data_IF_125164044805
#
_entry.id   IF_125164044805
#
_cell.length_a   1.000
_cell.length_b   1.000
_cell.length_c   1.000
_cell.angle_alpha   90.00
_cell.angle_beta   90.00
_cell.angle_gamma   90.00
#
_symmetry.space_group_name_H-M   'P 1'
#
loop_
_entity.id
_entity.type
_entity.pdbx_description
1 polymer ?
#
# COMPACT_ATOMS: atom_id res chain seq x y z
N UNK A 1 43.39 -5.46 14.54
CA UNK A 1 42.36 -5.49 14.80
C UNK A 1 41.41 -3.86 15.13
N UNK A 2 41.92 -2.67 15.22
CA UNK A 2 41.90 -1.13 14.90
C UNK A 2 40.78 -0.85 13.47
N UNK A 3 41.48 -1.66 12.68
CA UNK A 3 41.27 -1.32 10.82
C UNK A 3 39.49 -2.22 10.48
N UNK A 4 39.53 -2.61 11.14
CA UNK A 4 38.65 -3.83 10.64
C UNK A 4 37.31 -3.20 11.83
N UNK A 5 37.14 -2.73 12.98
CA UNK A 5 35.84 -1.84 13.22
C UNK A 5 35.29 -0.66 13.20
N UNK A 6 36.77 0.08 12.41
CA UNK A 6 36.12 0.96 12.01
C UNK A 6 36.10 1.30 10.10
N UNK A 7 36.20 0.27 9.79
CA UNK A 7 35.27 -0.12 8.40
C UNK A 7 34.15 -0.57 8.53
N UNK A 8 33.69 -1.25 9.79
CA UNK A 8 31.97 -1.46 10.12
C UNK A 8 31.05 -0.51 10.37
N UNK A 9 32.02 0.32 11.24
CA UNK A 9 31.24 1.57 11.52
C UNK A 9 30.75 2.54 10.53
N UNK A 10 31.80 2.97 9.74
CA UNK A 10 31.63 3.30 8.03
C UNK A 10 30.98 3.08 7.21
N UNK A 11 31.20 1.73 6.97
CA UNK A 11 29.57 1.10 6.67
C UNK A 11 28.39 0.89 6.81
N UNK A 12 28.63 1.25 8.24
CA UNK A 12 26.64 1.04 8.96
C UNK A 12 26.20 3.11 9.02
N UNK A 13 27.29 3.67 9.46
CA UNK A 13 27.06 5.06 8.65
C UNK A 13 26.45 5.42 7.76
N UNK A 14 27.37 5.02 6.61
CA UNK A 14 27.24 5.24 5.26
C UNK A 14 25.46 4.57 4.73
N UNK A 15 25.37 3.43 5.67
CA UNK A 15 24.07 2.92 5.05
C UNK A 15 22.40 3.42 5.39
N UNK A 16 22.44 4.27 7.05
CA UNK A 16 21.81 5.00 8.08
C UNK A 16 21.84 6.57 6.80
N UNK A 17 23.13 7.04 6.59
CA UNK A 17 22.53 8.15 5.44
C UNK A 17 22.14 8.12 4.06
N UNK A 18 21.83 6.52 3.77
CA UNK A 18 21.57 6.29 2.20
C UNK A 18 19.91 6.30 2.16
N UNK A 19 19.28 5.52 3.71
CA UNK A 19 18.05 5.01 4.10
C UNK A 19 17.61 6.36 4.42
N UNK A 20 18.26 7.45 4.97
CA UNK A 20 17.45 8.54 5.44
C UNK A 20 17.23 9.56 3.87
N UNK A 21 18.16 9.79 2.98
CA UNK A 21 17.76 10.22 1.49
C UNK A 21 16.36 9.31 0.94
N UNK A 22 16.79 8.03 1.25
CA UNK A 22 15.47 7.13 0.63
C UNK A 22 14.32 7.88 0.88
N UNK A 23 14.10 8.25 2.50
CA UNK A 23 13.05 8.80 3.51
C UNK A 23 12.33 10.20 2.79
N UNK A 24 13.50 11.12 2.82
CA UNK A 24 13.65 12.23 2.46
C UNK A 24 13.42 12.49 0.61
N UNK A 25 13.28 11.50 0.07
CA UNK A 25 13.14 11.45 -1.75
C UNK A 25 11.84 10.79 -1.50
N UNK A 26 11.28 10.44 -0.73
CA UNK A 26 9.82 9.96 -1.01
C UNK A 26 9.00 10.81 -0.32
N UNK A 27 9.33 11.26 0.68
CA UNK A 27 8.39 12.67 1.33
C UNK A 27 8.74 13.95 0.29
N UNK A 28 9.52 14.30 -0.22
CA UNK A 28 9.37 14.97 -1.19
C UNK A 28 8.52 15.49 -2.63
N UNK A 29 8.29 13.93 -3.05
CA UNK A 29 7.91 13.26 -4.29
C UNK A 29 6.56 13.22 -3.92
N UNK A 30 6.17 13.07 -2.53
CA UNK A 30 4.75 12.48 -2.47
C UNK A 30 4.23 12.69 -0.55
N UNK A 31 4.32 14.36 -0.48
CA UNK A 31 3.96 14.78 0.68
C UNK A 31 2.77 14.45 1.23
N UNK A 32 1.73 14.28 0.54
CA UNK A 32 0.39 14.38 1.13
C UNK A 32 0.02 12.53 0.67
N UNK A 33 0.74 11.61 1.26
CA UNK A 33 0.44 10.40 0.44
C UNK A 33 -0.38 9.57 1.69
N UNK A 34 -1.36 9.51 0.65
CA UNK A 34 -2.76 9.09 1.94
C UNK A 34 -3.67 7.85 1.58
N UNK A 35 -4.46 6.86 1.73
CA UNK A 35 -5.53 5.92 1.27
C UNK A 35 -6.26 6.26 -0.14
N UNK A 36 -5.97 5.33 -1.05
CA UNK A 36 -6.85 5.56 -2.07
C UNK A 36 -8.07 5.29 -2.23
N UNK A 37 -9.09 4.33 -0.98
CA UNK A 37 -9.30 3.80 -0.81
C UNK A 37 -10.72 4.86 0.28
N UNK A 38 -11.67 5.18 -0.87
CA UNK A 38 -13.11 6.23 -0.46
C UNK A 38 -13.45 6.04 0.33
N UNK A 39 -13.37 6.52 1.36
CA UNK A 39 -14.84 6.07 2.62
C UNK A 39 -14.65 7.03 3.58
N UNK A 40 -15.94 7.64 4.28
CA UNK A 40 -16.03 8.89 5.41
C UNK A 40 -15.96 8.15 6.74
N UNK A 41 -15.75 6.44 7.44
CA UNK A 41 -15.58 6.52 9.01
C UNK A 41 -14.92 4.81 8.75
N UNK A 42 -14.38 4.35 9.85
CA UNK A 42 -13.54 3.40 9.80
C UNK A 42 -14.45 2.34 9.32
N UNK A 43 -15.81 1.47 9.43
CA UNK A 43 -16.56 0.78 8.96
C UNK A 43 -16.59 1.00 7.75
N UNK A 44 -16.71 1.93 6.87
CA UNK A 44 -16.58 2.11 5.26
C UNK A 44 -14.77 1.61 4.90
N UNK A 45 -14.18 2.07 5.51
CA UNK A 45 -12.65 1.76 5.42
C UNK A 45 -12.52 0.64 5.52
N UNK A 46 -13.04 -0.18 6.07
CA UNK A 46 -12.91 -1.65 6.62
C UNK A 46 -13.33 -2.53 5.92
N UNK A 47 -14.39 -2.03 4.90
CA UNK A 47 -15.44 -2.96 3.90
C UNK A 47 -14.49 -2.49 2.55
N UNK A 48 -14.36 -1.30 2.40
CA UNK A 48 -13.11 -0.80 1.24
C UNK A 48 -12.18 -1.58 1.17
N UNK A 49 -11.63 -1.71 2.42
CA UNK A 49 -10.26 -2.65 2.50
C UNK A 49 -10.42 -3.84 2.16
N UNK A 50 -12.06 -4.78 2.59
CA UNK A 50 -12.09 -6.48 2.26
C UNK A 50 -12.07 -6.32 1.18
N UNK A 51 -13.03 -4.96 0.70
CA UNK A 51 -13.08 -5.77 -1.24
C UNK A 51 -11.84 -4.93 -1.96
N UNK A 52 -11.16 -4.60 -1.19
CA UNK A 52 -9.30 -4.20 -2.13
C UNK A 52 -8.85 -5.65 -2.53
N UNK A 53 -9.17 -6.34 -1.61
CA UNK A 53 -7.98 -7.74 -1.82
C UNK A 53 -8.56 -8.34 -3.63
N UNK A 54 -7.08 -8.36 -4.73
CA UNK A 54 -7.22 -8.79 -6.18
C UNK A 54 -8.13 -7.18 -6.57
N UNK A 55 -8.31 -6.06 -6.19
CA UNK A 55 -8.93 -5.68 -7.12
C UNK A 55 -8.73 -4.11 -7.31
N UNK A 56 -8.72 -3.08 -7.78
CA UNK A 56 -7.97 -2.10 -8.15
C UNK A 56 -8.73 -1.02 -7.47
N UNK A 57 -8.03 0.29 -6.42
CA UNK A 57 -8.68 0.70 -5.95
C UNK A 57 -9.27 2.20 -6.44
N UNK A 58 -9.47 2.41 -7.53
CA UNK A 58 -10.33 2.56 -8.65
C UNK A 58 -11.78 1.95 -8.68
N UNK A 59 -11.77 0.40 -8.68
CA UNK A 59 -12.94 -0.50 -8.91
C UNK A 59 -13.67 -0.70 -7.67
N UNK A 60 -13.00 -0.58 -6.45
CA UNK A 60 -13.66 -0.19 -5.26
C UNK A 60 -14.15 0.83 -5.13
N UNK A 61 -13.95 2.04 -4.97
CA UNK A 61 -14.46 3.07 -4.90
C UNK A 61 -15.53 3.26 -5.84
N UNK A 62 -15.68 2.63 -7.10
CA UNK A 62 -16.72 2.68 -8.47
C UNK A 62 -17.89 1.89 -7.21
N UNK A 63 -17.68 0.72 -7.12
CA UNK A 63 -18.16 0.17 -6.19
C UNK A 63 -18.94 0.39 -4.42
N UNK A 64 -17.95 0.85 -3.88
CA UNK A 64 -18.66 1.35 -2.78
C UNK A 64 -19.20 2.69 -2.55
N UNK A 65 -19.02 3.72 -3.53
CA UNK A 65 -20.12 4.56 -3.94
C UNK A 65 -21.38 4.42 -3.66
N UNK A 66 -22.03 3.03 -4.29
CA UNK A 66 -23.63 3.10 -4.44
C UNK A 66 -23.44 1.60 -3.36
N UNK A 67 -22.79 0.83 -2.90
CA UNK A 67 -22.61 0.50 -2.06
C UNK A 67 -23.54 1.00 -0.81
N UNK A 68 -22.38 1.81 -0.38
CA UNK A 68 -22.78 2.79 1.16
C UNK A 68 -23.78 3.83 0.90
N UNK A 69 -24.35 4.63 -0.01
CA UNK A 69 -25.66 5.09 -0.44
C UNK A 69 -26.69 3.84 -0.40
N UNK A 70 -26.79 2.51 -0.39
CA UNK A 70 -27.63 1.28 -0.32
C UNK A 70 -27.73 0.51 0.89
N UNK A 71 -26.47 0.42 1.51
CA UNK A 71 -26.20 -0.13 2.84
C UNK A 71 -25.80 1.19 3.70
N UNK A 72 -26.54 2.59 4.14
CA UNK A 72 -26.22 3.77 5.24
C UNK A 72 -25.52 3.22 6.16
N UNK A 73 -25.88 1.90 6.77
CA UNK A 73 -25.07 1.74 8.28
C UNK A 73 -24.81 0.22 8.35
N UNK A 74 -24.27 0.24 9.80
CA UNK A 74 -23.73 -1.48 9.90
C UNK A 74 -25.21 -2.35 9.40
N UNK A 75 -25.95 -1.90 10.32
CA UNK A 75 -27.58 -3.22 10.46
C UNK A 75 -27.90 -3.33 9.00
N UNK A 76 -27.61 -2.51 8.35
CA UNK A 76 -28.56 -2.77 7.09
C UNK A 76 -27.41 -4.02 6.36
N UNK A 77 -26.22 -3.59 6.33
CA UNK A 77 -24.85 -4.27 5.38
C UNK A 77 -25.28 -6.09 6.66
N UNK A 78 -25.66 -6.08 7.85
CA UNK A 78 -25.34 -7.17 8.71
C UNK A 78 -26.74 -8.03 8.21
N UNK A 79 -28.05 -7.70 8.01
CA UNK A 79 -29.23 -8.23 7.21
C UNK A 79 -29.82 -8.22 5.75
N UNK A 80 -28.67 -7.56 5.38
CA UNK A 80 -28.76 -7.95 3.90
C UNK A 80 -28.65 -9.31 3.31
N UNK A 81 -30.12 -9.29 2.09
CA UNK A 81 -29.76 -10.44 1.60
C UNK A 81 -28.41 -10.96 0.94
N UNK A 82 -27.80 -12.15 1.61
CA UNK A 82 -26.68 -12.49 0.69
C UNK A 82 -26.29 -12.51 -0.98
N UNK A 83 -27.53 -12.88 -1.36
CA UNK A 83 -27.23 -12.99 -2.96
C UNK A 83 -27.36 -11.21 -3.50
N UNK A 84 -28.33 -10.34 -3.05
CA UNK A 84 -27.95 -9.03 -3.12
C UNK A 84 -26.60 -8.21 -3.19
N UNK A 85 -26.14 -8.51 -1.83
CA UNK A 85 -25.16 -7.83 -1.86
C UNK A 85 -23.57 -8.63 -2.49
N UNK A 86 -23.97 -10.02 -3.19
CA UNK A 86 -23.09 -10.32 -4.06
C UNK A 86 -22.94 -9.64 -5.24
N UNK A 87 -24.33 -9.45 -5.70
CA UNK A 87 -24.62 -8.93 -6.75
C UNK A 87 -24.12 -7.48 -6.62
N UNK A 88 -24.20 -6.55 -5.65
CA UNK A 88 -23.56 -5.39 -5.46
C UNK A 88 -22.15 -4.82 -5.90
N UNK A 89 -21.41 -6.28 -5.06
CA UNK A 89 -19.98 -5.88 -5.34
C UNK A 89 -19.49 -6.60 -6.04
N UNK A 90 -20.18 -7.84 -7.19
CA UNK A 90 -19.97 -8.37 -8.04
C UNK A 90 -18.43 -8.05 -8.90
N UNK A 91 -18.88 -7.40 -9.38
CA UNK A 91 -17.44 -6.62 -10.13
C UNK A 91 -15.81 -6.78 -9.34
N UNK A 92 -15.89 -6.45 -7.97
CA UNK A 92 -14.41 -6.68 -7.28
C UNK A 92 -13.95 -7.94 -7.05
N UNK A 93 -14.46 -9.20 -7.69
CA UNK A 93 -14.15 -10.33 -8.12
C UNK A 93 -14.05 -10.75 -6.56
N UNK A 94 -14.08 -12.16 -6.83
CA UNK A 94 -14.28 -13.24 -5.46
C UNK A 94 -15.10 -12.61 -4.62
N UNK A 95 -15.99 -12.54 -5.45
CA UNK A 95 -17.49 -11.45 -4.55
C UNK A 95 -18.28 -12.28 -3.55
N UNK A 96 -18.16 -13.57 -3.87
CA UNK A 96 -19.12 -14.88 -2.82
C UNK A 96 -18.42 -14.73 -1.17
N UNK A 97 -16.76 -14.80 -1.57
CA UNK A 97 -16.42 -14.64 -0.13
C UNK A 97 -16.27 -13.48 0.34
N UNK A 98 -16.06 -12.07 -0.47
CA UNK A 98 -16.31 -11.22 -0.17
C UNK A 98 -17.72 -10.13 0.34
N UNK A 99 -18.42 -11.01 0.26
CA UNK A 99 -19.76 -10.50 0.68
C UNK A 99 -19.76 -11.69 2.20
N UNK A 100 -19.67 -12.39 2.11
CA UNK A 100 -19.91 -13.17 3.54
C UNK A 100 -18.96 -12.78 4.34
N UNK A 101 -17.84 -12.16 4.17
CA UNK A 101 -17.05 -11.77 4.97
C UNK A 101 -17.34 -10.27 5.49
N UNK A 102 -17.79 -9.51 4.84
CA UNK A 102 -18.31 -8.13 4.92
C UNK A 102 -19.45 -8.15 6.20
N UNK A 103 -20.39 -9.17 5.51
CA UNK A 103 -21.77 -9.27 6.29
C UNK A 103 -21.60 -9.82 7.74
N UNK A 104 -20.45 -10.70 7.56
CA UNK A 104 -19.95 -11.59 8.77
C UNK A 104 -19.22 -10.41 9.88
N UNK A 105 -18.29 -9.62 9.15
CA UNK A 105 -17.71 -8.38 9.78
C UNK A 105 -18.40 -7.40 10.90
N UNK A 106 -19.82 -7.41 9.87
CA UNK A 106 -20.88 -6.34 9.86
C UNK A 106 -21.84 -7.29 11.70
N UNK A 107 -21.77 -8.61 11.06
CA UNK A 107 -22.71 -8.79 12.19
C UNK A 107 -21.77 -9.06 13.66
N UNK A 108 -20.71 -9.73 13.83
CA UNK A 108 -19.27 -9.53 14.07
C UNK A 108 -19.66 -8.22 15.07
N UNK A 109 -19.54 -7.18 14.34
CA UNK A 109 -19.32 -5.42 14.85
C UNK A 109 -20.48 -5.38 15.68
N UNK A 110 -21.61 -5.43 15.49
CA UNK A 110 -23.09 -5.51 16.36
C UNK A 110 -22.90 -6.17 17.58
N UNK A 111 -23.06 -7.58 17.44
CA UNK A 111 -22.72 -8.93 18.52
C UNK A 111 -21.59 -8.35 19.55
N UNK A 112 -20.23 -8.44 19.24
CA UNK A 112 -18.98 -8.31 20.15
C UNK A 112 -18.38 -6.86 20.03
N UNK A 113 -18.91 -6.14 19.23
CA UNK A 113 -17.99 -4.87 19.61
C UNK A 113 -19.28 -3.64 19.80
N UNK A 114 -20.23 -3.83 20.15
CA UNK A 114 -21.54 -2.42 20.66
C UNK A 114 -21.14 -1.61 18.74
N UNK A 115 -21.32 -1.89 18.09
CA UNK A 115 -21.67 -1.49 16.35
C UNK A 115 -20.11 -0.77 16.15
N UNK A 116 -19.11 -0.84 16.58
CA UNK A 116 -17.43 0.08 16.71
C UNK A 116 -16.68 -1.04 15.32
N UNK A 117 -16.01 -0.22 15.29
CA UNK A 117 -14.96 -1.23 14.85
C UNK A 117 -13.44 -1.23 15.42
N UNK A 118 -13.02 -2.05 15.91
CA UNK A 118 -11.96 -2.12 17.07
C UNK A 118 -11.14 -1.71 16.79
N UNK A 119 -10.32 -0.88 18.11
CA UNK A 119 -8.84 -0.44 17.96
C UNK A 119 -7.84 -0.34 18.41
N UNK A 120 -7.66 -2.24 17.93
CA UNK A 120 -6.56 -3.03 18.66
C UNK A 120 -6.43 -4.46 17.43
N UNK A 121 -5.15 -4.62 16.92
CA UNK A 121 -4.67 -5.38 15.89
C UNK A 121 -5.58 -6.90 16.58
N UNK A 122 -5.63 -7.45 17.70
CA UNK A 122 -6.27 -8.58 18.11
C UNK A 122 -7.52 -8.61 18.00
N UNK A 123 -8.23 -7.57 17.97
CA UNK A 123 -9.52 -8.01 18.02
C UNK A 123 -10.18 -7.37 16.31
N UNK A 124 -9.26 -6.68 15.75
CA UNK A 124 -9.65 -6.49 14.20
C UNK A 124 -9.15 -7.83 13.47
N UNK A 125 -8.46 -8.76 13.58
CA UNK A 125 -8.19 -10.35 13.08
C UNK A 125 -8.95 -10.69 13.40
N UNK A 126 -9.75 -11.08 14.39
CA UNK A 126 -11.13 -11.61 14.46
C UNK A 126 -12.20 -11.57 13.75
N UNK A 127 -12.74 -10.66 13.21
CA UNK A 127 -13.32 -10.28 12.02
C UNK A 127 -13.12 -10.93 10.40
N UNK A 128 -14.05 -11.40 9.92
CA UNK A 128 -13.85 -12.30 8.86
C UNK A 128 -13.75 -11.57 8.05
N UNK A 129 -12.74 -11.83 7.13
CA UNK A 129 -11.71 -11.15 6.23
C UNK A 129 -10.72 -10.26 6.46
N UNK A 130 -10.52 -10.14 7.42
CA UNK A 130 -9.30 -9.20 7.92
C UNK A 130 -8.70 -9.60 8.09
N UNK A 131 -7.40 -9.51 7.81
CA UNK A 131 -5.99 -9.95 7.89
C UNK A 131 -5.25 -9.35 8.56
N UNK A 132 -3.72 -9.29 9.02
CA UNK A 132 -3.05 -8.01 9.51
C UNK A 132 -2.57 -7.08 8.79
N UNK A 133 -2.58 -7.14 7.46
CA UNK A 133 -2.76 -6.03 6.82
C UNK A 133 -3.78 -5.17 6.77
N UNK A 134 -4.57 -5.68 6.43
CA UNK A 134 -5.90 -5.00 6.59
C UNK A 134 -6.39 -4.44 7.74
N UNK A 135 -5.76 -5.26 9.26
CA UNK A 135 -5.95 -3.95 10.43
C UNK A 135 -4.73 -3.25 10.34
N UNK A 136 -3.39 -3.22 9.47
CA UNK A 136 -2.41 -1.90 9.57
C UNK A 136 -3.36 -0.79 8.48
N UNK A 137 -4.32 -1.42 7.84
CA UNK A 137 -4.82 -0.61 7.14
C UNK A 137 -5.39 0.76 8.09
N UNK A 138 -6.41 -0.25 8.82
CA UNK A 138 -7.97 0.08 9.35
C UNK A 138 -6.89 0.98 10.61
N UNK A 139 -6.49 0.33 11.50
CA UNK A 139 -5.66 1.01 12.38
C UNK A 139 -5.13 2.43 12.04
N UNK A 140 -4.21 2.34 11.22
CA UNK A 140 -3.47 3.18 10.68
C UNK A 140 -4.37 4.83 10.14
N UNK A 141 -5.24 4.48 9.42
CA UNK A 141 -6.00 5.70 8.33
C UNK A 141 -7.04 6.13 9.33
N UNK A 142 -8.00 5.18 10.14
CA UNK A 142 -8.98 5.65 10.21
C UNK A 142 -8.70 6.31 12.21
N UNK A 143 -7.39 5.34 12.89
CA UNK A 143 -7.23 5.94 14.28
C UNK A 143 -6.11 5.98 14.56
N UNK A 144 -4.97 6.32 13.74
CA UNK A 144 -3.75 7.42 13.78
C UNK A 144 -2.88 6.03 14.07
N UNK A 145 -3.24 4.71 14.15
CA UNK A 145 -2.54 3.98 14.99
C UNK A 145 -1.28 2.99 14.39
N UNK A 146 0.17 3.50 14.71
CA UNK A 146 1.06 2.69 13.91
C UNK A 146 1.42 1.53 14.37
N UNK A 147 0.94 0.63 14.02
CA UNK A 147 1.02 -0.90 14.32
C UNK A 147 1.78 -1.73 13.74
N UNK A 148 1.90 -1.55 12.15
CA UNK A 148 2.84 -1.81 11.35
C UNK A 148 2.96 -1.19 10.13
N UNK A 149 3.79 -1.56 9.06
CA UNK A 149 4.12 -0.86 7.53
C UNK A 149 3.02 -2.16 7.09
N UNK A 150 2.21 -1.30 6.20
CA UNK A 150 1.57 -2.08 5.11
C UNK A 150 2.35 -2.47 4.12
N UNK A 151 2.59 -4.01 3.81
CA UNK A 151 3.10 -4.29 3.15
C UNK A 151 1.97 -4.85 1.82
N UNK A 152 2.08 -4.39 0.83
CA UNK A 152 1.64 -5.29 -0.48
C UNK A 152 2.35 -5.79 -1.51
N UNK A 153 2.20 -5.51 -2.88
CA UNK A 153 2.78 -6.18 -3.99
C UNK A 153 3.79 -4.95 -4.41
N UNK A 154 3.57 -4.09 -4.25
CA UNK A 154 4.56 -2.65 -4.80
C UNK A 154 5.18 -2.66 -4.00
N UNK A 155 4.83 -2.37 -2.40
CA UNK A 155 5.99 -2.21 -1.17
C UNK A 155 7.05 -3.28 -0.99
N UNK A 156 7.14 -4.94 -1.55
CA UNK A 156 7.52 -5.95 -1.72
C UNK A 156 8.13 -5.62 -2.55
N UNK A 157 8.00 -5.08 -3.55
CA UNK A 157 8.92 -5.14 -4.98
C UNK A 157 9.91 -3.66 -4.58
N UNK A 158 9.29 -2.66 -4.55
CA UNK A 158 10.38 -1.71 -4.17
C UNK A 158 10.93 -1.50 -3.27
N UNK A 159 10.61 -1.94 -1.48
CA UNK A 159 11.64 -2.55 -0.74
C UNK A 159 12.68 -3.34 -1.17
N UNK A 160 12.70 -4.20 -2.32
CA UNK A 160 13.79 -5.10 -2.84
C UNK A 160 14.82 -4.36 -3.62
N UNK A 161 14.08 -4.11 -4.08
CA UNK A 161 14.43 -2.85 -5.82
C UNK A 161 15.72 -2.01 -4.66
N UNK A 162 15.44 -1.37 -3.29
CA UNK A 162 16.03 -0.40 -2.77
C UNK A 162 16.93 -1.12 -1.66
N UNK A 163 16.62 -2.54 -1.73
CA UNK A 163 17.56 -3.29 -0.76
C UNK A 163 17.45 -2.55 0.41
N UNK A 164 16.27 -2.74 1.07
CA UNK A 164 15.65 -2.11 2.37
C UNK A 164 15.23 -3.71 2.95
N UNK A 165 15.17 -4.55 2.02
CA UNK A 165 14.99 -6.28 2.99
C UNK A 165 15.54 -7.12 1.60
N UNK A 166 15.81 -8.12 2.01
CA UNK A 166 16.38 -9.21 1.46
C UNK A 166 15.04 -10.19 1.54
N UNK A 167 14.13 -10.13 2.27
CA UNK A 167 12.70 -10.76 2.49
C UNK A 167 11.86 -11.04 1.39
N UNK A 168 10.97 -12.52 1.06
CA UNK A 168 9.90 -12.18 -0.10
C UNK A 168 8.39 -12.11 0.92
N UNK A 169 8.36 -12.77 1.86
CA UNK A 169 7.45 -13.04 2.65
C UNK A 169 7.17 -11.85 3.63
N UNK A 170 5.65 -11.18 3.05
CA UNK A 170 5.40 -9.69 3.71
C UNK A 170 5.66 -9.95 5.20
N UNK A 171 5.57 -10.56 5.59
CA UNK A 171 5.19 -10.11 7.63
C UNK A 171 6.97 -10.18 7.63
N UNK A 172 7.69 -10.69 6.93
CA UNK A 172 9.24 -10.62 7.18
C UNK A 172 9.58 -9.41 6.86
N UNK A 173 9.46 -8.43 5.40
CA UNK A 173 9.76 -7.47 5.10
C UNK A 173 8.75 -6.32 5.70
N UNK A 174 7.68 -6.17 6.23
CA UNK A 174 7.30 -5.44 7.70
C UNK A 174 8.16 -5.48 8.62
N UNK A 175 8.53 -6.50 9.23
CA UNK A 175 9.12 -6.51 10.76
C UNK A 175 11.47 -5.82 10.16
N UNK A 176 11.50 -6.00 8.69
CA UNK A 176 12.79 -5.25 8.38
C UNK A 176 12.62 -3.91 7.97
N UNK A 177 11.46 -3.47 7.28
CA UNK A 177 11.01 -2.21 7.72
C UNK A 177 11.22 -1.83 8.59
N UNK A 178 10.02 -2.14 9.22
CA UNK A 178 10.02 -1.16 11.20
C UNK A 178 10.79 -1.23 11.55
N UNK A 179 12.34 -1.96 11.53
CA UNK A 179 13.52 -2.08 12.29
C UNK A 179 14.42 -0.73 11.61
N UNK A 180 14.19 0.01 10.35
CA UNK A 180 14.68 1.00 9.75
C UNK A 180 14.11 1.97 9.72
N UNK A 181 12.68 2.24 9.31
CA UNK A 181 11.74 3.43 9.43
C UNK A 181 11.15 3.70 10.94
N UNK A 182 11.33 4.78 11.27
CA UNK A 182 11.03 5.70 12.40
C UNK A 182 9.20 5.26 12.30
N UNK A 183 8.61 4.80 13.92
CA UNK A 183 7.15 4.24 14.17
C UNK A 183 6.23 5.73 13.74
N UNK A 184 7.16 6.45 13.75
CA UNK A 184 6.09 7.84 13.26
C UNK A 184 5.44 8.12 11.91
N UNK A 185 6.41 7.34 10.87
CA UNK A 185 6.16 7.26 9.42
C UNK A 185 5.82 5.94 8.62
N UNK A 186 5.36 5.47 9.62
CA UNK A 186 5.14 3.48 8.79
C UNK A 186 3.58 3.97 8.20
N UNK A 187 2.69 4.70 9.01
CA UNK A 187 1.34 4.89 7.85
C UNK A 187 1.82 5.62 6.57
N UNK A 188 2.31 6.90 6.89
CA UNK A 188 2.65 7.85 5.67
C UNK A 188 3.42 7.10 4.64
N UNK A 189 4.65 6.56 5.32
CA UNK A 189 5.75 5.66 4.43
C UNK A 189 5.51 4.71 3.54
N UNK A 190 4.15 3.32 4.16
CA UNK A 190 3.24 2.85 3.42
C UNK A 190 2.57 3.11 2.14
N UNK A 191 2.16 4.22 1.94
CA UNK A 191 1.07 5.07 0.68
C UNK A 191 2.33 5.26 0.43
N UNK A 192 3.34 6.14 0.54
CA UNK A 192 4.16 6.49 -0.06
C UNK A 192 4.92 5.26 -1.19
N UNK A 193 5.37 4.42 -0.59
CA UNK A 193 5.94 3.64 -1.30
C UNK A 193 5.05 2.34 -2.24
N UNK A 194 3.55 2.48 -1.98
CA UNK A 194 2.67 2.20 -3.04
C UNK A 194 2.30 2.99 -4.06
N UNK A 195 2.33 4.26 -3.66
CA UNK A 195 2.44 5.65 -5.09
C UNK A 195 4.15 5.31 -5.86
N UNK A 196 4.95 5.40 -4.92
CA UNK A 196 6.42 5.04 -6.02
C UNK A 196 5.95 4.02 -7.01
N UNK A 197 5.59 2.93 -6.05
CA UNK A 197 5.24 2.02 -7.02
C UNK A 197 4.47 1.30 -8.49
N UNK A 198 2.98 2.34 -7.69
CA UNK A 198 2.90 2.58 -9.07
C UNK A 198 2.65 3.56 -9.94
N UNK A 199 3.15 4.56 -9.84
CA UNK A 199 3.74 5.25 -10.79
C UNK A 199 5.13 5.57 -11.31
N UNK A 200 6.15 5.41 -10.70
CA UNK A 200 7.38 5.72 -10.64
C UNK A 200 8.29 4.20 -10.82
N UNK A 201 8.57 3.37 -10.00
CA UNK A 201 9.14 2.07 -9.78
C UNK A 201 8.49 1.04 -10.02
N UNK A 202 7.47 1.30 -11.24
CA UNK A 202 6.43 0.27 -12.14
C UNK A 202 7.33 -1.45 -12.48
N UNK A 203 6.31 -2.63 -12.19
CA UNK A 203 6.76 -4.02 -12.06
C UNK A 203 7.98 -4.35 -13.72
N UNK A 204 7.40 -3.32 -14.74
CA UNK A 204 7.91 -3.37 -15.98
C UNK A 204 8.02 -1.98 -16.13
N UNK A 205 9.53 -1.67 -16.78
CA UNK A 205 10.12 -0.54 -17.38
C UNK A 205 9.91 0.64 -16.36
N UNK A 206 10.18 0.61 -15.38
CA UNK A 206 11.19 1.60 -13.97
C UNK A 206 10.82 2.76 -14.78
N UNK A 207 10.46 3.80 -14.07
CA UNK A 207 10.73 5.26 -14.99
C UNK A 207 11.78 5.80 -13.68
N UNK A 208 12.92 5.48 -13.86
CA UNK A 208 14.50 5.47 -12.97
C UNK A 208 14.62 7.25 -13.56
N UNK A 209 14.27 7.34 -14.68
CA UNK A 209 15.08 9.27 -14.57
C UNK A 209 13.96 10.31 -14.02
N UNK A 210 12.70 9.38 -13.05
CA UNK A 210 12.30 10.08 -12.50
C UNK A 210 11.87 10.08 -11.15
N UNK A 211 12.45 9.01 -10.56
CA UNK A 211 13.15 8.60 -9.40
C UNK A 211 13.69 9.26 -8.47
N UNK A 212 12.72 9.59 -7.37
CA UNK A 212 13.55 11.08 -6.12
C UNK A 212 14.72 10.57 -5.51
N UNK A 213 14.66 8.73 -5.85
CA UNK A 213 15.93 8.05 -5.03
C UNK A 213 16.77 7.60 -5.74
N UNK A 214 16.94 7.56 -7.20
CA UNK A 214 17.69 7.00 -8.49
C UNK A 214 19.04 6.72 -7.59
N UNK A 215 19.53 7.69 -7.24
CA UNK A 215 21.34 7.96 -6.82
C UNK A 215 21.68 6.60 -5.82
N UNK A 216 20.00 6.73 -5.21
CA UNK A 216 21.00 5.86 -3.88
C UNK A 216 19.96 4.69 -3.85
N UNK A 217 19.36 4.02 -5.02
CA UNK A 217 18.85 2.77 -5.57
C UNK A 217 20.15 1.98 -5.97
N UNK A 218 19.80 1.05 -5.39
CA UNK A 218 20.85 -0.30 -5.76
C UNK A 218 20.68 -1.43 -6.78
N UNK A 219 19.32 -1.03 -7.24
CA UNK A 219 18.49 -2.01 -8.33
C UNK A 219 18.96 -2.33 -9.59
N UNK A 220 19.28 -3.49 -9.83
CA UNK A 220 20.29 -4.05 -11.14
C UNK A 220 19.27 -4.13 -12.36
N UNK A 221 17.76 -4.01 -12.29
CA UNK A 221 17.24 -3.47 -13.20
C UNK A 221 16.70 -2.18 -13.57
N UNK A 222 17.77 -1.15 -13.25
CA UNK A 222 17.38 0.16 -13.36
C UNK A 222 17.24 0.40 -15.23
N UNK A 223 16.07 1.24 -15.57
CA UNK A 223 16.23 1.91 -16.64
C UNK A 223 17.37 3.22 -16.92
N UNK A 224 18.06 3.11 -17.35
CA UNK A 224 19.25 4.45 -17.77
C UNK A 224 18.51 4.99 -18.79
N UNK A 225 17.93 4.77 -19.74
CA UNK A 225 17.48 5.31 -21.19
C UNK A 225 16.58 6.27 -20.78
N UNK A 226 16.90 7.68 -21.07
CA UNK A 226 15.91 8.92 -21.69
C UNK A 226 15.41 7.88 -22.61
N UNK A 227 13.41 8.11 -22.73
CA UNK A 227 12.96 8.09 -23.82
C UNK A 227 13.79 8.79 -25.01
N UNK A 228 13.94 8.49 -26.27
CA UNK A 228 14.78 9.30 -27.51
C UNK A 228 13.89 10.93 -27.51
N UNK A 229 14.33 12.09 -27.51
CA UNK A 229 13.72 13.08 -27.34
C UNK A 229 13.00 12.93 -28.94
N UNK A 230 11.32 13.11 -28.92
CA UNK A 230 10.52 13.47 -30.00
C UNK A 230 11.04 13.66 -31.22
N UNK A 231 12.31 14.95 -30.98
CA UNK A 231 12.81 15.58 -31.59
C UNK A 231 14.06 15.08 -32.30
N UNK A 232 14.37 14.29 -32.09
CA UNK A 232 15.09 13.88 -33.24
C UNK A 232 14.82 12.62 -34.58
N UNK A 233 13.47 12.70 -34.38
CA UNK A 233 12.92 11.35 -35.72
C UNK A 233 12.68 12.43 -36.57
N UNK A 234 12.59 14.11 -36.78
CA UNK A 234 12.04 14.89 -37.58
C UNK A 234 13.45 14.76 -38.51
N UNK A 235 14.87 15.16 -38.08
CA UNK A 235 15.70 15.83 -38.71
C UNK A 235 16.73 14.81 -39.83
N UNK A 236 16.09 13.30 -39.75
CA UNK A 236 16.41 12.04 -40.61
C UNK A 236 15.10 12.41 -41.81
N UNK A 237 14.69 13.18 -42.20
CA UNK A 237 13.52 12.74 -43.67
C UNK A 237 13.64 14.24 -44.79
N UNK A 238 14.83 15.23 -44.59
CA UNK A 238 14.74 16.22 -45.27
C UNK A 238 16.25 15.80 -45.92
N UNK A 239 17.00 15.27 -46.31
CA UNK A 239 18.06 14.74 -47.35
C UNK A 239 18.13 13.50 -47.90
N UNK A 240 17.15 13.33 -48.53
CA UNK A 240 17.02 12.43 -49.93
C UNK A 240 15.75 13.05 -50.71
N UNK A 241 15.99 14.08 -51.34
CA UNK A 241 15.06 14.67 -52.38
C UNK A 241 16.16 14.69 -53.39
#
# INVERSE_FOLDING_TARGET
>A
MATMVQKTGSLRKAEIQRRSRILEGLDRRFPDAKCALDHRNAFELLIATILSAQCTDERVNIVTRDLFRKYSCLQTVATAPLRELEQDIRSTGFYRNKARSIQGAARMLLEKFGGNVPETMEELVELPGVARKTGNVVLGVSFGKAEGIVVDTHVTRVSQRLELTKETVPEKIERDLMAIVPRARWISFSHQMILHGRHICKARKPLCHLCPVEQVCRSKDKTTAFPPSKTAAQAGRRSRG
#
